data_IF_074525549805
#
_entry.id   IF_074525549805
#
_cell.length_a   1.000
_cell.length_b   1.000
_cell.length_c   1.000
_cell.angle_alpha   90.00
_cell.angle_beta   90.00
_cell.angle_gamma   90.00
#
_symmetry.space_group_name_H-M   'P 1'
#
loop_
_entity.id
_entity.type
_entity.pdbx_description
1 polymer ?
#
# COMPACT_ATOMS: atom_id res chain seq x y z
N UNK A 1 -6.68 -12.86 -12.37
CA UNK A 1 -7.19 -13.69 -12.95
C UNK A 1 -6.08 -14.24 -14.18
N UNK A 2 -7.10 -12.84 -15.59
CA UNK A 2 -5.78 -13.12 -16.68
C UNK A 2 -4.78 -12.98 -16.34
N UNK A 3 -3.83 -12.77 -15.37
CA UNK A 3 -2.31 -12.48 -15.59
C UNK A 3 -2.05 -13.68 -14.76
N UNK A 4 -2.45 -14.51 -14.38
CA UNK A 4 -2.12 -15.69 -13.88
C UNK A 4 -1.48 -16.85 -14.53
N UNK A 5 -2.52 -17.13 -15.48
CA UNK A 5 -1.88 -17.78 -16.73
C UNK A 5 -1.16 -17.16 -17.77
N UNK A 6 -1.19 -15.92 -18.05
CA UNK A 6 -0.19 -15.37 -18.70
C UNK A 6 1.32 -15.40 -17.87
N UNK A 7 1.63 -15.03 -17.10
CA UNK A 7 2.62 -15.09 -16.12
C UNK A 7 3.03 -16.74 -16.21
N UNK A 8 2.35 -17.58 -16.22
CA UNK A 8 2.33 -19.57 -16.17
C UNK A 8 3.06 -19.46 -18.03
N UNK A 9 2.46 -18.70 -19.00
CA UNK A 9 2.76 -18.68 -19.79
C UNK A 9 4.10 -18.12 -20.62
N UNK A 10 4.61 -17.16 -19.93
CA UNK A 10 5.98 -16.06 -19.49
C UNK A 10 6.91 -17.07 -19.28
N UNK A 11 6.68 -17.76 -18.09
CA UNK A 11 7.62 -18.54 -17.70
C UNK A 11 8.26 -19.99 -18.83
N UNK A 12 7.45 -20.07 -19.43
CA UNK A 12 7.96 -20.38 -20.76
C UNK A 12 9.19 -20.13 -21.38
N UNK A 13 9.38 -18.80 -21.36
CA UNK A 13 10.33 -18.78 -22.10
C UNK A 13 11.44 -17.66 -21.41
N UNK A 14 10.99 -17.08 -20.22
CA UNK A 14 12.16 -16.59 -19.52
C UNK A 14 11.21 -15.69 -17.83
N UNK A 15 12.14 -16.26 -17.11
CA UNK A 15 12.09 -15.48 -15.78
C UNK A 15 11.85 -13.96 -16.05
N UNK A 16 12.84 -13.04 -16.42
CA UNK A 16 12.04 -11.79 -16.92
C UNK A 16 10.97 -11.62 -17.38
N UNK A 17 10.40 -12.15 -18.32
CA UNK A 17 8.65 -12.15 -19.15
C UNK A 17 8.35 -12.50 -18.18
N UNK A 18 8.32 -13.58 -17.09
CA UNK A 18 7.43 -13.80 -16.17
C UNK A 18 7.22 -12.34 -15.16
N UNK A 19 8.24 -12.36 -14.52
CA UNK A 19 8.20 -10.74 -13.35
C UNK A 19 7.37 -9.77 -14.27
N UNK A 20 7.57 -9.68 -15.57
CA UNK A 20 7.45 -8.43 -16.37
C UNK A 20 5.77 -8.23 -16.45
N UNK A 21 5.20 -9.73 -16.32
CA UNK A 21 3.48 -10.06 -16.96
C UNK A 21 3.03 -9.97 -15.46
N UNK A 22 3.38 -10.72 -14.35
CA UNK A 22 3.02 -10.56 -13.31
C UNK A 22 2.56 -9.22 -12.37
N UNK A 23 4.19 -8.46 -12.64
CA UNK A 23 4.27 -7.57 -11.98
C UNK A 23 3.57 -6.24 -12.66
N UNK A 24 3.41 -6.77 -13.77
CA UNK A 24 2.12 -5.81 -14.97
C UNK A 24 0.96 -6.10 -14.67
N UNK A 25 0.32 -7.42 -14.16
CA UNK A 25 -0.77 -7.22 -13.61
C UNK A 25 -0.70 -6.81 -11.77
N UNK A 26 0.07 -6.42 -10.76
CA UNK A 26 0.02 -6.07 -10.24
C UNK A 26 -0.21 -4.54 -9.65
N UNK A 27 0.80 -3.67 -11.04
CA UNK A 27 0.78 -2.36 -11.73
C UNK A 27 -0.99 -1.82 -12.01
N UNK A 28 -1.59 -2.77 -12.63
CA UNK A 28 -2.82 -2.43 -12.92
C UNK A 28 -4.10 -2.34 -11.64
N UNK A 29 -3.60 -3.45 -10.82
CA UNK A 29 -4.18 -3.06 -9.56
C UNK A 29 -3.86 -2.58 -8.71
N UNK A 30 -2.81 -1.64 -8.45
CA UNK A 30 -2.23 -0.38 -7.68
C UNK A 30 -2.69 0.79 -8.47
N UNK A 31 -2.75 0.79 -9.86
CA UNK A 31 -2.88 1.95 -10.19
C UNK A 31 -4.49 2.08 -10.60
N UNK A 32 -5.11 0.86 -10.62
CA UNK A 32 -6.78 0.81 -10.52
C UNK A 32 -6.99 1.44 -9.11
N UNK A 33 -6.66 0.96 -8.07
CA UNK A 33 -6.84 1.34 -6.58
C UNK A 33 -6.98 3.03 -6.43
N UNK A 34 -5.64 3.14 -6.22
CA UNK A 34 -5.47 4.55 -5.98
C UNK A 34 -5.98 5.60 -7.27
N UNK A 35 -5.97 4.91 -8.59
CA UNK A 35 -6.45 6.33 -9.56
C UNK A 35 -7.89 6.42 -8.70
N UNK A 36 -8.64 5.42 -8.71
CA UNK A 36 -10.00 5.31 -8.40
C UNK A 36 -10.24 5.98 -7.24
N UNK A 37 -9.52 5.73 -6.06
CA UNK A 37 -9.78 6.69 -4.53
C UNK A 37 -9.57 7.61 -4.76
N UNK A 38 -8.64 8.55 -5.92
CA UNK A 38 -8.35 10.13 -5.87
C UNK A 38 -9.49 10.39 -6.38
N UNK A 39 -9.93 9.66 -8.00
CA UNK A 39 -10.69 10.41 -8.73
C UNK A 39 -11.94 10.28 -7.83
N UNK A 40 -12.29 9.40 -7.39
CA UNK A 40 -13.78 9.25 -6.42
C UNK A 40 -13.83 10.44 -5.57
N UNK A 41 -12.93 10.72 -4.97
CA UNK A 41 -12.74 11.63 -3.92
C UNK A 41 -12.64 12.59 -4.34
N UNK A 42 -12.02 13.26 -4.98
CA UNK A 42 -11.92 14.71 -6.19
C UNK A 42 -13.61 15.29 -7.21
N UNK A 43 -13.97 14.04 -7.24
CA UNK A 43 -15.60 13.93 -8.24
C UNK A 43 -16.37 14.46 -7.12
N UNK A 44 -16.24 13.45 -5.66
CA UNK A 44 -17.65 13.79 -4.66
C UNK A 44 -16.96 15.32 -4.05
N UNK A 45 -15.75 15.92 -3.90
CA UNK A 45 -15.75 16.63 -3.55
C UNK A 45 -15.81 18.14 -4.36
N UNK A 46 -15.58 18.06 -5.38
CA UNK A 46 -15.99 18.79 -6.56
C UNK A 46 -17.97 19.49 -6.72
N UNK A 47 -18.58 17.59 -6.57
CA UNK A 47 -19.99 18.22 -6.43
C UNK A 47 -20.41 18.51 -5.32
N UNK A 48 -20.26 18.17 -3.86
CA UNK A 48 -20.56 18.60 -2.64
C UNK A 48 -20.04 20.05 -2.70
N UNK A 49 -18.53 20.62 -2.82
CA UNK A 49 -18.48 21.56 -3.14
C UNK A 49 -19.56 22.65 -3.67
N UNK A 50 -19.50 22.15 -4.91
CA UNK A 50 -21.06 23.02 -5.75
C UNK A 50 -21.99 23.30 -5.36
N UNK A 51 -22.78 21.89 -4.43
CA UNK A 51 -24.00 21.97 -3.69
C UNK A 51 -23.84 22.76 -2.58
N UNK A 52 -22.65 22.44 -1.20
CA UNK A 52 -23.23 23.29 -0.47
C UNK A 52 -22.10 24.78 0.00
N UNK A 53 -21.27 25.14 -0.93
CA UNK A 53 -21.13 25.97 -0.70
C UNK A 53 -21.54 27.35 -1.75
N UNK A 54 -22.16 28.45 -0.73
CA UNK A 54 -23.27 29.57 -0.93
C UNK A 54 -22.56 30.78 -1.57
N UNK A 55 -21.26 31.07 -1.36
CA UNK A 55 -20.35 32.16 -1.09
C UNK A 55 -18.48 32.21 -1.40
N UNK A 56 -18.26 32.50 -0.88
CA UNK A 56 -16.51 32.14 -1.08
C UNK A 56 -15.82 30.99 -0.30
N UNK A 57 -15.08 30.77 -1.29
CA UNK A 57 -14.04 29.65 -1.25
C UNK A 57 -13.45 29.33 0.45
N UNK A 58 -13.34 30.69 1.34
CA UNK A 58 -12.67 30.57 2.69
C UNK A 58 -14.23 30.35 3.40
N UNK A 59 -15.68 30.40 2.98
CA UNK A 59 -16.31 30.17 4.16
C UNK A 59 -16.01 28.67 5.10
N UNK A 60 -15.13 29.24 6.09
CA UNK A 60 -14.87 27.55 6.65
C UNK A 60 -16.27 26.83 7.28
N UNK A 61 -17.26 27.38 7.47
CA UNK A 61 -18.57 26.56 7.98
C UNK A 61 -18.83 26.07 7.01
N UNK A 62 -19.50 26.61 5.86
CA UNK A 62 -20.42 25.54 4.49
C UNK A 62 -18.80 24.57 4.00
N UNK A 63 -17.47 24.75 4.19
CA UNK A 63 -16.43 23.82 3.90
C UNK A 63 -16.49 22.80 4.74
N UNK A 64 -16.82 22.81 6.14
CA UNK A 64 -17.31 21.55 7.15
C UNK A 64 -18.59 20.96 6.48
N UNK A 65 -19.21 21.19 6.23
CA UNK A 65 -20.45 20.76 5.45
C UNK A 65 -19.70 19.79 4.41
N UNK A 66 -19.35 20.33 3.58
CA UNK A 66 -18.67 19.85 2.18
C UNK A 66 -17.80 18.03 2.46
N UNK A 67 -16.83 18.44 3.87
CA UNK A 67 -15.97 17.81 4.10
C UNK A 67 -16.53 16.31 5.22
N UNK A 68 -17.63 17.12 5.74
CA UNK A 68 -18.53 15.59 6.43
C UNK A 68 -18.84 15.25 5.82
N UNK A 69 -19.43 15.64 4.59
CA UNK A 69 -20.22 14.84 3.88
C UNK A 69 -19.16 13.68 2.88
N UNK A 70 -18.24 14.67 2.35
CA UNK A 70 -16.95 13.99 1.93
C UNK A 70 -17.10 12.31 2.79
N UNK A 71 -16.77 12.67 4.31
CA UNK A 71 -16.31 11.45 4.87
C UNK A 71 -17.57 10.46 4.72
N UNK A 72 -18.72 10.31 3.95
CA UNK A 72 -19.52 9.55 4.08
C UNK A 72 -19.59 8.18 2.74
N UNK A 73 -18.53 9.26 1.92
CA UNK A 73 -17.60 8.34 1.17
C UNK A 73 -16.78 7.50 1.74
N UNK A 74 -15.83 8.28 2.69
CA UNK A 74 -14.57 7.44 3.02
C UNK A 74 -15.51 6.04 3.82
N UNK A 75 -16.28 6.42 4.60
CA UNK A 75 -17.18 5.66 5.76
C UNK A 75 -17.41 4.44 4.82
N UNK A 76 -18.48 4.11 3.48
CA UNK A 76 -18.65 3.26 2.66
C UNK A 76 -17.38 2.87 2.11
N UNK A 77 -16.06 3.28 1.34
CA UNK A 77 -15.29 2.78 1.00
C UNK A 77 -14.55 1.62 2.26
N UNK A 78 -14.51 2.52 3.36
CA UNK A 78 -13.70 0.82 4.56
C UNK A 78 -15.18 0.12 4.71
N UNK A 79 -16.24 0.65 4.85
CA UNK A 79 -17.24 -0.35 5.43
C UNK A 79 -17.27 -1.99 3.90
N UNK A 80 -16.65 -1.21 2.82
CA UNK A 80 -16.66 -2.53 1.48
C UNK A 80 -15.55 -3.29 2.02
N UNK A 81 -14.61 -2.47 2.60
CA UNK A 81 -13.41 -3.11 2.74
C UNK A 81 -12.81 -4.23 3.03
N UNK A 82 -13.57 -3.80 4.54
CA UNK A 82 -14.08 -4.25 5.73
C UNK A 82 -14.16 -5.84 5.07
N UNK A 83 -15.74 -5.48 4.59
CA UNK A 83 -16.11 -6.77 4.40
C UNK A 83 -15.35 -7.91 2.85
N UNK A 84 -14.92 -7.07 2.33
CA UNK A 84 -14.01 -7.60 0.88
C UNK A 84 -12.68 -8.14 1.79
N UNK A 85 -11.83 -7.55 2.59
CA UNK A 85 -11.02 -8.24 3.59
C UNK A 85 -11.19 -9.12 4.40
N UNK A 86 -11.97 -9.27 5.15
CA UNK A 86 -12.67 -10.41 6.04
C UNK A 86 -12.96 -11.41 5.10
N UNK A 87 -14.07 -11.20 4.29
CA UNK A 87 -15.01 -11.85 3.86
C UNK A 87 -13.71 -13.44 2.98
N UNK A 88 -13.47 -12.06 1.99
CA UNK A 88 -12.16 -12.57 1.21
C UNK A 88 -10.70 -13.48 1.84
N UNK A 89 -10.47 -12.87 2.94
CA UNK A 89 -9.37 -13.76 3.90
C UNK A 89 -10.00 -15.25 4.61
N UNK A 90 -11.09 -14.99 5.21
CA UNK A 90 -11.75 -15.82 5.36
C UNK A 90 -11.74 -17.38 4.16
N UNK A 91 -12.40 -16.91 2.83
CA UNK A 91 -12.44 -18.02 1.81
C UNK A 91 -10.87 -18.31 1.62
N UNK A 92 -10.33 -17.16 0.96
CA UNK A 92 -8.77 -17.56 0.86
C UNK A 92 -7.69 -18.70 1.84
N UNK A 93 -7.61 -18.32 3.25
CA UNK A 93 -7.80 -19.77 4.02
C UNK A 93 -8.15 -20.52 4.62
N UNK A 94 -9.89 -20.94 4.10
CA UNK A 94 -10.41 -21.99 4.18
C UNK A 94 -9.91 -22.89 2.84
N UNK A 95 -9.96 -22.52 1.41
CA UNK A 95 -9.05 -22.73 0.46
C UNK A 95 -7.94 -23.19 0.36
N UNK A 96 -7.29 -22.96 0.92
CA UNK A 96 -5.24 -23.15 1.17
C UNK A 96 -5.14 -24.16 2.05
N UNK A 97 -5.81 -24.00 3.43
CA UNK A 97 -5.57 -24.78 4.08
C UNK A 97 -6.57 -26.23 4.06
N UNK A 98 -7.96 -25.83 3.56
CA UNK A 98 -8.14 -27.23 3.08
C UNK A 98 -8.00 -27.98 2.06
N UNK A 99 -6.98 -27.37 1.23
CA UNK A 99 -6.29 -28.09 -0.07
C UNK A 99 -4.87 -28.70 0.25
N UNK A 100 -4.88 -27.85 1.19
CA UNK A 100 -3.44 -28.79 1.97
C UNK A 100 -3.42 -29.72 2.69
N UNK A 101 -4.69 -29.51 3.15
CA UNK A 101 -5.42 -30.80 4.59
C UNK A 101 -5.77 -32.33 3.86
N UNK A 102 -6.47 -31.92 2.64
CA UNK A 102 -6.99 -33.05 1.36
C UNK A 102 -5.66 -33.51 1.11
N UNK A 103 -4.62 -32.82 0.31
CA UNK A 103 -3.79 -33.35 -0.72
C UNK A 103 -2.72 -33.98 -0.22
N UNK A 104 -1.74 -32.87 0.98
CA UNK A 104 -0.69 -33.46 1.50
C UNK A 104 -0.65 -34.58 2.75
N UNK A 105 -1.71 -34.03 3.61
CA UNK A 105 -2.23 -34.68 4.69
C UNK A 105 -2.96 -36.13 4.48
N UNK A 106 -3.79 -36.17 4.20
CA UNK A 106 -4.78 -37.11 4.03
C UNK A 106 -4.57 -38.19 2.60
N UNK A 107 -4.43 -37.31 1.29
CA UNK A 107 -4.17 -38.09 -0.13
C UNK A 107 -2.52 -38.70 -0.02
N UNK A 108 -1.57 -37.93 0.54
CA UNK A 108 0.20 -37.91 0.35
C UNK A 108 0.16 -37.39 -0.91
N UNK A 109 -0.29 -36.57 -1.80
CA UNK A 109 0.21 -35.62 -2.81
C UNK A 109 0.79 -34.65 -2.71
N UNK A 110 1.53 -34.32 -4.25
CA UNK A 110 2.26 -33.09 -3.52
C UNK A 110 1.66 -31.89 -3.88
N UNK A 111 1.72 -30.64 -3.50
CA UNK A 111 1.24 -29.38 -3.39
C UNK A 111 0.89 -29.26 -4.99
N UNK A 112 -0.80 -28.14 -5.49
CA UNK A 112 -0.97 -27.89 -6.51
C UNK A 112 -1.18 -29.72 -7.29
N UNK A 113 -1.28 -30.28 -6.87
CA UNK A 113 -1.38 -31.83 -8.03
C UNK A 113 -2.63 -31.37 -8.58
N UNK A 114 -2.99 -31.80 -9.85
CA UNK A 114 -4.05 -31.65 -10.16
C UNK A 114 -5.12 -32.73 -9.97
N UNK A 115 -4.61 -33.83 -9.49
CA UNK A 115 -5.84 -34.63 -8.44
C UNK A 115 -6.48 -34.14 -7.51
N UNK A 116 -6.07 -33.07 -6.84
CA UNK A 116 -6.74 -32.35 -6.10
C UNK A 116 -7.35 -31.03 -6.71
N UNK A 117 -8.90 -31.40 -6.80
CA UNK A 117 -9.92 -30.09 -6.87
C UNK A 117 -9.99 -29.21 -6.29
N UNK A 118 -9.32 -29.12 -4.67
CA UNK A 118 -9.71 -28.35 -3.50
C UNK A 118 -8.16 -26.87 -4.43
N UNK A 119 -7.11 -27.20 -5.11
CA UNK A 119 -6.22 -26.57 -5.88
C UNK A 119 -6.73 -25.52 -6.50
N UNK A 120 -7.94 -25.76 -7.34
CA UNK A 120 -8.64 -24.77 -8.00
C UNK A 120 -9.46 -23.46 -7.33
N UNK A 121 -9.83 -23.92 -6.15
CA UNK A 121 -10.77 -23.35 -5.00
C UNK A 121 -9.47 -22.23 -4.48
N UNK A 122 -8.51 -23.02 -4.11
CA UNK A 122 -7.44 -21.67 -3.47
C UNK A 122 -6.77 -20.86 -4.49
N UNK A 123 -6.80 -21.43 -5.82
CA UNK A 123 -5.83 -20.57 -7.28
C UNK A 123 -6.76 -19.11 -7.51
N UNK A 124 -8.86 -19.36 -6.83
CA UNK A 124 -9.90 -18.26 -6.64
C UNK A 124 -9.57 -17.54 -5.20
N UNK A 125 -9.14 -18.21 -4.52
CA UNK A 125 -9.04 -17.78 -3.13
C UNK A 125 -8.17 -16.56 -2.82
N UNK A 126 -6.65 -16.57 -3.41
CA UNK A 126 -5.77 -15.91 -3.54
C UNK A 126 -6.18 -14.33 -4.66
N UNK A 127 -7.02 -14.66 -5.81
CA UNK A 127 -7.40 -13.25 -5.82
C UNK A 127 -8.68 -12.85 -5.55
N UNK A 128 -9.64 -13.16 -4.78
CA UNK A 128 -10.53 -12.64 -3.79
C UNK A 128 -10.09 -12.35 -2.43
N UNK A 129 -8.98 -12.68 -2.19
CA UNK A 129 -8.30 -12.40 -0.54
C UNK A 129 -6.93 -11.52 -0.74
N UNK A 130 -6.11 -12.52 -1.59
CA UNK A 130 -5.07 -11.84 -1.43
C UNK A 130 -4.65 -10.38 -2.63
N UNK A 131 -5.28 -10.22 -3.67
CA UNK A 131 -5.66 -9.76 -4.47
C UNK A 131 -7.06 -8.61 -4.44
N UNK A 132 -7.69 -9.21 -4.29
CA UNK A 132 -8.98 -8.24 -4.04
C UNK A 132 -9.31 -7.77 -2.94
N UNK A 133 -9.16 -8.46 -1.67
CA UNK A 133 -9.47 -7.89 -0.43
C UNK A 133 -8.31 -6.78 -0.09
N UNK A 134 -7.19 -7.44 -0.07
CA UNK A 134 -6.39 -6.50 0.07
C UNK A 134 -6.19 -5.04 -0.61
N UNK A 135 -6.55 -4.63 -1.76
CA UNK A 135 -6.75 -3.91 -2.61
C UNK A 135 -7.94 -3.04 -2.36
N UNK A 136 -9.10 -3.82 -1.54
CA UNK A 136 -10.28 -2.96 -0.95
C UNK A 136 -9.81 -2.09 0.27
N UNK A 137 -9.06 -3.07 0.94
CA UNK A 137 -8.49 -2.60 2.07
C UNK A 137 -7.45 -0.96 1.61
N UNK A 138 -6.52 -1.51 1.43
CA UNK A 138 -5.68 -0.27 1.02
C UNK A 138 -6.62 1.28 0.25
N UNK A 139 -8.05 0.68 -0.91
CA UNK A 139 -8.65 1.73 -1.11
C UNK A 139 -9.04 2.26 0.11
N UNK A 140 -9.85 1.82 1.06
CA UNK A 140 -10.42 2.60 2.11
C UNK A 140 -9.35 3.47 2.58
N UNK A 141 -8.29 2.97 3.87
CA UNK A 141 -7.34 3.38 4.02
C UNK A 141 -6.66 4.48 3.56
N UNK A 142 -6.42 4.91 2.08
CA UNK A 142 -6.09 5.70 0.70
C UNK A 142 -7.25 6.48 1.30
N UNK A 143 -8.53 6.62 0.63
CA UNK A 143 -9.39 7.64 0.64
C UNK A 143 -9.41 8.61 1.97
N UNK A 144 -9.17 7.36 3.33
CA UNK A 144 -9.69 7.91 4.61
C UNK A 144 -8.50 9.12 4.81
N UNK A 145 -7.15 8.68 4.72
CA UNK A 145 -5.99 9.64 4.69
C UNK A 145 -5.82 10.56 4.42
N UNK A 146 -5.86 10.27 2.79
CA UNK A 146 -6.53 12.24 2.36
C UNK A 146 -7.67 12.88 2.24
N UNK A 147 -8.94 12.40 2.72
CA UNK A 147 -10.07 13.08 3.51
C UNK A 147 -9.48 13.93 4.55
N UNK A 148 -9.17 12.97 5.84
CA UNK A 148 -8.45 13.34 6.88
C UNK A 148 -7.67 14.82 7.39
N UNK A 149 -6.77 14.22 5.80
CA UNK A 149 -5.56 15.88 6.00
C UNK A 149 -6.58 16.74 5.15
N UNK A 150 -7.12 16.72 4.46
CA UNK A 150 -8.60 17.78 3.73
C UNK A 150 -8.95 18.57 4.66
N UNK A 151 -9.74 17.47 5.47
CA UNK A 151 -10.11 17.87 7.12
C UNK A 151 -9.01 19.40 7.91
N UNK A 152 -8.29 18.59 8.05
CA UNK A 152 -7.05 19.42 8.93
C UNK A 152 -6.57 20.60 8.31
N UNK A 153 -6.34 20.77 6.60
CA UNK A 153 -6.18 21.53 5.97
C UNK A 153 -7.35 22.43 5.95
N UNK A 154 -8.94 22.23 6.08
CA UNK A 154 -9.99 23.30 6.60
C UNK A 154 -9.46 23.99 7.96
N UNK A 155 -9.00 23.01 8.89
CA UNK A 155 -8.87 23.83 9.92
C UNK A 155 -7.89 25.02 10.20
N UNK A 156 -6.88 24.93 9.57
CA UNK A 156 -5.46 25.29 8.84
C UNK A 156 -6.14 26.94 8.51
N UNK A 157 -6.88 27.01 7.78
CA UNK A 157 -8.02 28.04 7.39
C UNK A 157 -8.84 28.66 8.10
N UNK A 158 -9.56 27.89 9.00
CA UNK A 158 -10.01 28.70 10.09
C UNK A 158 -9.35 29.53 11.15
N UNK A 159 -8.31 28.74 11.70
CA UNK A 159 -6.97 29.22 12.34
C UNK A 159 -6.35 30.86 11.94
N UNK A 160 -6.33 30.91 10.52
CA UNK A 160 -6.10 31.54 9.78
C UNK A 160 -7.07 33.06 10.06
N UNK A 161 -8.13 32.98 10.05
CA UNK A 161 -9.77 33.83 9.81
C UNK A 161 -9.75 33.81 8.36
N UNK A 162 -9.90 32.96 7.88
CA UNK A 162 -10.60 32.14 6.30
C UNK A 162 -9.36 33.71 5.25
N UNK A 163 -8.45 34.33 5.82
CA UNK A 163 -7.62 35.01 5.11
C UNK A 163 -6.40 34.38 4.74
N UNK A 164 -6.16 33.08 4.06
CA UNK A 164 -4.86 32.55 3.24
C UNK A 164 -4.77 32.95 1.95
N UNK A 165 -3.68 33.36 1.93
CA UNK A 165 -3.13 34.25 0.40
C UNK A 165 -2.37 32.93 -0.62
N UNK A 166 -2.83 32.42 -1.01
CA UNK A 166 -2.21 30.88 -1.51
C UNK A 166 -2.38 31.59 -3.29
N UNK A 167 -1.79 30.37 -3.98
CA UNK A 167 -2.08 30.70 -5.45
C UNK A 167 -3.37 29.97 -5.73
N UNK A 168 -4.12 29.28 -4.76
CA UNK A 168 -5.17 28.62 -4.91
C UNK A 168 -6.39 29.00 -4.47
N UNK A 169 -6.55 30.32 -4.31
CA UNK A 169 -7.65 31.30 -4.08
C UNK A 169 -8.06 30.48 -2.20
N UNK A 170 -7.01 30.47 -1.92
CA UNK A 170 -6.97 29.89 -0.03
C UNK A 170 -7.36 28.71 0.68
N UNK A 171 -7.58 27.86 -0.51
CA UNK A 171 -7.94 26.24 0.11
C UNK A 171 -6.50 25.78 -0.72
N UNK A 172 -5.73 25.83 -0.49
CA UNK A 172 -4.41 25.05 -0.90
C UNK A 172 -4.66 24.28 0.25
N UNK A 173 -4.17 24.71 1.56
CA UNK A 173 -4.20 23.33 2.52
C UNK A 173 -5.01 22.21 2.23
N UNK A 174 -6.20 22.40 1.99
CA UNK A 174 -7.01 21.48 1.73
C UNK A 174 -6.88 20.31 0.15
N UNK A 175 -6.33 21.22 -0.43
CA UNK A 175 -6.18 20.97 -1.92
C UNK A 175 -4.91 19.78 -1.74
N UNK A 176 -4.17 20.16 -1.12
CA UNK A 176 -2.11 19.87 -0.99
C UNK A 176 -2.25 18.28 -0.76
N UNK A 177 -2.99 17.51 0.25
CA UNK A 177 -3.09 16.01 -0.05
C UNK A 177 -3.54 15.47 -1.33
N UNK A 178 -4.82 15.81 -1.80
CA UNK A 178 -5.19 15.32 -3.02
C UNK A 178 -4.11 15.76 -4.17
N UNK A 179 -3.35 16.75 -4.25
CA UNK A 179 -2.28 16.83 -4.95
C UNK A 179 -1.07 15.87 -4.87
N UNK A 180 -0.71 15.98 -3.71
CA UNK A 180 0.34 15.03 -3.26
C UNK A 180 -0.26 13.66 -3.83
N UNK A 181 -1.20 13.36 -3.34
CA UNK A 181 -1.75 11.72 -3.82
C UNK A 181 -1.87 11.64 -5.46
N UNK A 182 -2.35 12.66 -6.13
CA UNK A 182 -2.03 12.73 -7.66
C UNK A 182 -1.02 12.59 -8.01
N UNK A 183 0.32 13.18 -7.83
CA UNK A 183 1.23 13.31 -8.00
C UNK A 183 2.22 11.63 -7.90
N UNK A 184 1.88 11.15 -6.84
CA UNK A 184 2.38 9.97 -6.16
C UNK A 184 1.88 8.73 -7.09
N UNK A 185 0.40 9.26 -7.91
CA UNK A 185 0.28 7.79 -9.43
C UNK A 185 1.16 7.70 -9.91
N UNK A 186 1.12 9.42 -10.52
CA UNK A 186 2.33 9.49 -12.10
C UNK A 186 3.49 8.84 -11.51
N UNK A 187 3.83 9.32 -10.40
CA UNK A 187 5.72 9.05 -10.22
C UNK A 187 5.45 7.77 -9.77
N UNK A 188 4.37 6.92 -9.55
CA UNK A 188 4.38 5.33 -9.39
C UNK A 188 4.52 4.25 -10.94
N UNK A 189 3.50 5.31 -11.98
CA UNK A 189 4.21 4.55 -12.83
C UNK A 189 5.65 4.89 -13.36
N UNK A 190 6.56 5.79 -13.20
CA UNK A 190 7.77 6.48 -13.28
C UNK A 190 8.29 5.51 -13.11
N UNK A 191 8.38 4.35 -11.74
CA UNK A 191 8.85 3.90 -10.49
C UNK A 191 8.35 1.91 -11.00
N UNK A 192 7.04 2.12 -11.76
CA UNK A 192 7.42 0.60 -12.69
C UNK A 192 7.89 0.35 -13.38
N UNK A 193 8.44 1.29 -14.41
CA UNK A 193 9.13 1.48 -15.45
C UNK A 193 10.49 0.66 -14.87
N UNK A 194 11.28 0.97 -13.73
CA UNK A 194 12.46 0.55 -13.53
C UNK A 194 12.66 -0.91 -12.70
N UNK A 195 11.22 -1.70 -12.32
CA UNK A 195 10.91 -2.98 -12.08
C UNK A 195 11.65 -3.61 -13.21
N UNK A 196 12.96 -4.01 -13.27
CA UNK A 196 13.42 -4.65 -14.49
C UNK A 196 14.63 -5.94 -13.91
N UNK A 197 14.74 -7.31 -14.55
CA UNK A 197 16.18 -8.14 -13.89
C UNK A 197 16.31 -8.57 -15.35
N UNK A 198 17.32 -9.02 -15.59
CA UNK A 198 17.99 -9.24 -17.25
C UNK A 198 18.41 -10.60 -17.28
N UNK A 199 18.76 -11.78 -16.47
CA UNK A 199 19.00 -12.70 -16.72
C UNK A 199 17.63 -14.00 -16.50
N UNK A 200 18.03 -15.03 -17.17
CA UNK A 200 17.07 -16.33 -16.42
C UNK A 200 17.88 -16.97 -15.49
N UNK A 201 19.08 -16.50 -14.95
CA UNK A 201 19.64 -17.22 -13.78
C UNK A 201 19.91 -16.38 -12.43
N UNK A 202 18.99 -15.33 -12.84
CA UNK A 202 18.76 -14.27 -11.35
C UNK A 202 17.67 -15.10 -10.59
N UNK A 203 17.89 -14.68 -9.21
CA UNK A 203 17.30 -15.28 -8.01
C UNK A 203 16.62 -14.40 -6.97
N UNK A 204 15.73 -14.65 -6.45
CA UNK A 204 15.68 -13.73 -5.10
C UNK A 204 15.69 -12.35 -5.17
N UNK A 205 17.01 -12.56 -4.25
CA UNK A 205 17.92 -11.10 -4.21
C UNK A 205 17.85 -10.19 -5.64
N UNK A 206 17.36 -10.75 -7.16
CA UNK A 206 18.10 -9.73 -8.11
C UNK A 206 16.42 -9.63 -7.95
N UNK A 207 15.51 -9.85 -8.13
CA UNK A 207 14.16 -9.88 -8.49
C UNK A 207 14.04 -8.96 -7.02
N UNK A 208 14.06 -9.22 -5.76
CA UNK A 208 13.49 -7.94 -4.23
C UNK A 208 14.37 -6.96 -4.73
N UNK A 209 15.38 -7.20 -5.09
CA UNK A 209 16.22 -5.77 -5.28
C UNK A 209 15.66 -4.44 -6.86
N UNK A 210 14.92 -5.78 -7.79
CA UNK A 210 14.55 -4.69 -9.04
C UNK A 210 13.28 -4.03 -8.48
N UNK A 211 12.10 -4.96 -7.20
CA UNK A 211 11.41 -4.03 -6.99
C UNK A 211 11.95 -3.09 -6.15
N UNK A 212 12.60 -3.46 -4.99
CA UNK A 212 13.25 -2.41 -4.21
C UNK A 212 13.45 -0.47 -4.94
N UNK A 213 14.29 -1.33 -6.65
CA UNK A 213 15.21 0.02 -6.91
C UNK A 213 13.42 0.85 -7.31
N UNK A 214 12.44 0.04 -8.20
CA UNK A 214 11.13 0.88 -8.52
C UNK A 214 10.46 1.69 -7.33
N UNK A 215 10.55 0.85 -6.17
CA UNK A 215 9.71 1.59 -4.73
C UNK A 215 10.73 2.72 -4.21
N UNK A 216 11.81 2.64 -4.14
CA UNK A 216 13.10 3.66 -3.72
C UNK A 216 12.85 4.68 -4.59
N UNK A 217 12.90 4.30 -6.17
CA UNK A 217 12.73 5.87 -7.05
C UNK A 217 11.68 6.23 -6.91
N UNK A 218 10.19 5.96 -6.65
CA UNK A 218 8.78 6.59 -6.19
C UNK A 218 9.09 7.14 -4.92
N UNK A 219 9.68 6.72 -4.35
CA UNK A 219 9.42 7.88 -2.58
C UNK A 219 10.81 8.84 -2.76
N UNK A 220 11.84 8.54 -3.65
CA UNK A 220 12.22 9.84 -3.72
C UNK A 220 12.04 11.11 -4.98
N UNK A 221 11.30 10.74 -5.86
CA UNK A 221 10.28 11.23 -6.74
C UNK A 221 9.07 12.04 -5.94
N UNK A 222 8.42 11.53 -4.86
CA UNK A 222 7.73 11.79 -4.33
C UNK A 222 7.95 12.81 -3.19
N UNK A 223 8.79 12.69 -2.57
CA UNK A 223 9.59 13.86 -1.53
C UNK A 223 10.29 14.78 -2.10
N UNK A 224 10.56 14.87 -3.60
CA UNK A 224 10.63 16.16 -4.86
C UNK A 224 9.25 16.90 -4.88
N UNK A 225 8.66 16.16 -5.12
CA UNK A 225 7.27 16.52 -5.76
C UNK A 225 6.65 17.27 -3.95
N UNK A 226 6.74 16.67 -3.21
CA UNK A 226 6.14 16.95 -1.45
C UNK A 226 6.89 18.56 -1.58
N UNK A 227 8.11 18.49 -1.94
CA UNK A 227 8.55 19.89 -1.63
C UNK A 227 8.41 20.86 -2.50
N UNK A 228 8.28 20.28 -3.90
CA UNK A 228 7.72 21.83 -4.72
C UNK A 228 6.00 21.72 -4.17
N UNK A 229 5.21 21.30 -4.08
CA UNK A 229 3.79 21.06 -4.05
C UNK A 229 3.77 21.99 -2.34
N UNK A 230 4.38 21.65 -1.72
CA UNK A 230 3.97 22.84 -0.60
C UNK A 230 4.60 23.69 -0.63
N UNK A 231 5.47 24.44 -1.42
CA UNK A 231 6.17 25.67 -1.52
C UNK A 231 5.05 26.10 -2.49
N UNK A 232 4.69 25.65 -3.44
CA UNK A 232 3.89 26.17 -4.17
C UNK A 232 1.99 26.38 -3.79
N UNK A 233 1.74 25.49 -3.41
CA UNK A 233 0.33 25.67 -2.89
C UNK A 233 -0.01 25.87 -1.55
N UNK A 234 1.07 26.36 -0.69
CA UNK A 234 0.83 26.72 0.74
C UNK A 234 1.55 27.90 0.88
N UNK A 235 1.14 29.16 1.89
CA UNK A 235 1.78 30.69 2.42
C UNK A 235 2.67 30.25 3.01
N UNK A 236 3.72 30.96 2.75
CA UNK A 236 5.12 31.10 3.09
C UNK A 236 5.02 30.91 4.93
N UNK A 237 4.54 31.40 5.50
CA UNK A 237 3.84 30.94 6.84
C UNK A 237 2.30 31.10 6.92
N UNK A 238 2.41 30.09 7.77
CA UNK A 238 0.63 29.67 8.38
C UNK A 238 0.87 30.32 9.76
N UNK A 239 -0.29 30.51 10.57
CA UNK A 239 -0.46 30.42 11.74
C UNK A 239 -1.90 29.19 12.45
N UNK A 240 -1.58 28.29 13.50
CA UNK A 240 -2.00 27.14 13.32
C UNK A 240 -2.97 27.18 15.04
N UNK A 241 -3.46 27.13 15.63
CA UNK A 241 -3.81 27.04 17.09
C UNK A 241 -4.56 25.74 17.50
N UNK A 242 -5.06 24.70 16.65
CA UNK A 242 -5.38 23.82 16.35
C UNK A 242 -6.05 23.22 18.36
N UNK A 243 -6.98 23.15 18.52
CA UNK A 243 -7.59 23.20 19.54
C UNK A 243 -7.65 23.78 20.75
N UNK A 244 -6.58 24.91 20.46
CA UNK A 244 -6.44 25.70 22.09
C UNK A 244 -4.93 25.46 22.61
N UNK A 245 -4.35 24.43 21.94
CA UNK A 245 -3.20 24.64 22.27
C UNK A 245 -2.06 25.33 22.31
N UNK A 246 -2.70 26.94 21.77
CA UNK A 246 -1.43 27.42 21.11
C UNK A 246 -1.50 27.70 20.46
N UNK A 247 -0.73 29.14 20.26
CA UNK A 247 -0.75 29.69 18.45
C UNK A 247 0.81 29.14 18.03
N UNK A 248 0.26 28.52 17.14
CA UNK A 248 1.77 27.93 15.99
C UNK A 248 2.22 27.94 15.32
N UNK A 249 3.32 29.18 14.80
CA UNK A 249 3.74 29.61 13.30
C UNK A 249 4.12 28.61 12.59
N UNK A 250 4.04 27.98 11.32
CA UNK A 250 4.19 26.32 10.94
C UNK A 250 4.73 27.47 9.29
N UNK A 251 6.02 27.18 8.56
CA UNK A 251 5.96 27.87 7.68
C UNK A 251 5.78 26.45 6.44
N UNK A 252 5.64 26.78 4.97
CA UNK A 252 5.40 25.59 4.18
C UNK A 252 6.48 24.83 4.02
N UNK A 253 7.92 25.08 4.16
CA UNK A 253 9.49 23.95 4.96
C UNK A 253 8.73 23.01 6.15
N UNK A 254 8.02 23.79 7.01
CA UNK A 254 7.68 22.88 8.40
C UNK A 254 6.89 21.57 7.77
N UNK A 255 5.88 22.09 6.60
CA UNK A 255 4.71 21.05 6.30
C UNK A 255 5.51 19.94 5.43
N UNK A 256 6.56 20.31 4.75
CA UNK A 256 7.42 19.56 3.58
C UNK A 256 8.20 19.03 4.60
N UNK A 257 9.06 18.74 5.60
CA UNK A 257 9.37 17.90 6.72
C UNK A 257 8.63 17.29 7.75
N UNK A 258 7.79 17.37 7.87
CA UNK A 258 6.73 16.30 8.03
C UNK A 258 6.29 15.39 7.26
N UNK A 259 6.23 15.67 5.76
CA UNK A 259 5.86 14.91 4.84
C UNK A 259 7.19 14.48 4.66
N UNK A 260 8.34 14.41 4.54
CA UNK A 260 9.47 13.63 4.48
C UNK A 260 9.49 13.23 5.55
N UNK A 261 9.22 13.16 6.58
CA UNK A 261 8.97 12.08 8.27
C UNK A 261 8.52 11.41 8.01
N UNK A 262 7.34 11.23 6.76
CA UNK A 262 6.07 9.87 6.81
C UNK A 262 6.64 9.17 5.49
N UNK A 263 7.21 9.86 4.78
CA UNK A 263 7.91 8.68 3.41
C UNK A 263 9.24 8.20 4.21
N UNK A 264 9.79 8.74 5.05
CA UNK A 264 11.17 8.21 5.67
C UNK A 264 10.61 6.96 6.68
N UNK A 265 9.82 7.12 7.22
CA UNK A 265 9.23 5.98 8.22
C UNK A 265 8.65 4.89 7.37
N UNK A 266 7.93 5.33 6.49
CA UNK A 266 7.08 4.36 5.55
C UNK A 266 8.42 3.31 4.95
N UNK A 267 9.39 4.33 4.39
CA UNK A 267 10.74 3.19 3.81
C UNK A 267 11.38 2.23 5.04
N UNK A 268 11.43 2.99 6.08
CA UNK A 268 11.85 2.47 7.12
C UNK A 268 11.05 1.12 7.46
N UNK A 269 9.96 1.19 7.81
CA UNK A 269 9.09 0.12 8.25
C UNK A 269 9.17 -0.92 7.22
N UNK A 270 9.18 -0.40 6.08
CA UNK A 270 9.07 -1.77 4.48
C UNK A 270 10.38 -2.21 4.70
N UNK A 271 11.59 -1.90 5.27
CA UNK A 271 13.02 -2.71 5.47
C UNK A 271 12.56 -3.78 6.59
N UNK A 272 12.13 -3.20 7.72
CA UNK A 272 11.69 -3.88 8.89
C UNK A 272 11.20 -5.22 8.63
N UNK A 273 10.06 -4.92 7.82
CA UNK A 273 9.14 -6.37 7.58
C UNK A 273 9.52 -6.78 6.39
N UNK A 274 10.92 -6.79 5.49
CA UNK A 274 11.59 -7.82 4.67
C UNK A 274 12.59 -8.18 5.53
N UNK A 275 12.78 -7.50 6.95
CA UNK A 275 13.84 -8.76 7.59
C UNK A 275 13.01 -9.40 8.51
N UNK A 276 11.89 -9.45 8.83
CA UNK A 276 11.15 -10.04 9.49
C UNK A 276 10.05 -11.56 8.90
N UNK A 277 10.28 -11.18 7.32
CA UNK A 277 9.48 -11.96 6.41
C UNK A 277 10.11 -12.63 5.57
N UNK A 278 11.34 -11.78 5.41
CA UNK A 278 12.12 -12.41 3.80
C UNK A 278 12.55 -14.15 4.07
N UNK A 279 12.84 -14.73 2.94
CA UNK A 279 13.74 -15.78 2.73
C UNK A 279 15.20 -15.70 3.37
N UNK A 280 15.35 -16.73 3.71
CA UNK A 280 16.72 -17.15 4.62
C UNK A 280 17.38 -15.62 5.29
N UNK A 281 16.35 -14.68 5.99
CA UNK A 281 16.67 -13.65 7.54
C UNK A 281 16.32 -14.86 8.75
N UNK A 282 17.43 -14.19 9.35
CA UNK A 282 17.74 -15.25 10.87
C UNK A 282 16.10 -15.02 11.16
N UNK A 283 14.82 -14.30 11.33
CA UNK A 283 13.57 -14.24 12.19
C UNK A 283 12.91 -15.71 11.51
N UNK A 284 12.66 -15.73 9.88
CA UNK A 284 12.11 -16.91 8.94
C UNK A 284 12.78 -17.81 9.70
N UNK A 285 14.61 -18.31 9.50
CA UNK A 285 15.12 -19.41 9.52
C UNK A 285 14.75 -19.70 10.62
N UNK A 286 14.45 -19.00 12.28
CA UNK A 286 14.33 -19.77 13.59
C UNK A 286 13.20 -20.24 13.63
N UNK A 287 12.03 -19.75 12.80
CA UNK A 287 10.33 -20.71 12.82
C UNK A 287 11.05 -21.48 12.27
N UNK A 288 11.67 -22.37 10.95
CA UNK A 288 12.09 -23.17 10.52
C UNK A 288 13.00 -24.05 11.10
N UNK A 289 13.85 -23.57 12.24
CA UNK A 289 14.29 -24.37 12.84
C UNK A 289 13.69 -25.11 14.12
N UNK A 290 12.12 -24.42 14.28
CA UNK A 290 11.43 -24.69 15.32
C UNK A 290 10.37 -25.81 14.71
N UNK A 291 10.04 -25.93 13.50
CA UNK A 291 9.17 -26.65 12.72
C UNK A 291 9.82 -27.96 12.98
N UNK A 292 11.04 -28.15 13.14
CA UNK A 292 11.61 -29.61 13.09
C UNK A 292 11.46 -30.22 14.97
N UNK A 293 11.20 -29.38 15.58
CA UNK A 293 11.17 -30.00 16.99
C UNK A 293 9.59 -29.97 17.22
N UNK A 294 8.68 -29.48 16.43
CA UNK A 294 6.98 -29.94 16.46
C UNK A 294 6.11 -29.05 16.84
N UNK A 295 5.16 -29.16 16.17
CA UNK A 295 4.17 -28.01 15.85
C UNK A 295 4.01 -26.91 16.77
N UNK A 296 3.69 -27.04 17.88
CA UNK A 296 3.54 -26.43 19.20
C UNK A 296 4.39 -25.62 19.36
N UNK A 297 6.03 -25.97 19.23
CA UNK A 297 7.20 -24.91 19.11
C UNK A 297 6.96 -24.22 18.02
N UNK A 298 6.86 -24.66 16.92
CA UNK A 298 6.76 -24.48 15.40
C UNK A 298 5.77 -22.50 15.84
N UNK A 299 4.56 -22.49 16.15
CA UNK A 299 3.34 -22.37 16.24
C UNK A 299 4.21 -20.93 17.50
N UNK A 300 4.53 -21.18 18.30
CA UNK A 300 5.33 -20.38 19.82
C UNK A 300 6.18 -19.51 19.09
N UNK A 301 6.96 -20.23 18.16
CA UNK A 301 8.02 -19.37 17.47
C UNK A 301 7.58 -18.18 16.62
N UNK A 302 6.61 -18.85 15.72
CA UNK A 302 5.96 -17.66 14.77
C UNK A 302 4.95 -16.71 15.32
N UNK A 303 4.42 -17.27 16.88
CA UNK A 303 3.58 -15.94 17.66
C UNK A 303 4.68 -14.75 18.20
N UNK A 304 5.88 -15.92 18.36
CA UNK A 304 6.54 -14.71 19.29
C UNK A 304 7.80 -14.00 18.32
N UNK A 305 8.00 -14.48 16.89
CA UNK A 305 8.70 -13.32 16.03
C UNK A 305 7.92 -12.29 15.39
N UNK A 306 6.47 -12.85 15.50
CA UNK A 306 5.53 -11.51 15.15
C UNK A 306 5.02 -10.41 15.90
N UNK A 307 5.19 -10.99 17.29
CA UNK A 307 5.25 -9.97 18.53
C UNK A 307 6.54 -8.91 18.52
N UNK A 308 7.67 -9.49 18.30
CA UNK A 308 8.83 -8.70 18.08
C UNK A 308 8.61 -8.21 16.82
N UNK A 309 8.26 -7.94 16.05
CA UNK A 309 8.20 -7.49 14.91
C UNK A 309 7.56 -6.22 15.04
N UNK A 310 6.59 -6.00 15.54
CA UNK A 310 5.38 -4.86 15.90
C UNK A 310 6.39 -4.11 16.92
N UNK A 311 7.76 -4.61 17.91
CA UNK A 311 7.90 -3.41 18.65
C UNK A 311 8.77 -2.64 17.53
N UNK A 312 9.21 -2.56 16.47
CA UNK A 312 10.05 -1.76 15.95
C UNK A 312 9.35 -1.00 15.08
N UNK A 313 7.70 -1.42 14.53
CA UNK A 313 7.27 -0.46 13.92
C UNK A 313 6.37 0.54 15.05
N UNK A 314 5.88 0.12 15.60
CA UNK A 314 5.35 0.79 17.43
C UNK A 314 6.14 2.34 17.86
N UNK A 315 7.58 1.83 17.70
CA UNK A 315 8.31 2.84 18.17
C UNK A 315 8.97 3.91 17.06
N UNK A 316 8.53 3.20 15.61
CA UNK A 316 8.38 4.06 14.33
C UNK A 316 7.05 5.04 14.28
N UNK A 317 5.92 4.57 14.04
CA UNK A 317 5.00 5.14 14.28
C UNK A 317 4.76 6.32 15.58
N UNK A 318 5.37 5.77 16.44
CA UNK A 318 5.20 7.00 17.86
C UNK A 318 6.42 7.96 17.36
N UNK A 319 7.34 7.24 16.82
CA UNK A 319 8.64 8.91 16.55
C UNK A 319 7.95 9.47 15.55
N UNK A 320 7.72 9.39 14.23
CA UNK A 320 7.05 9.90 13.24
C UNK A 320 5.81 10.96 13.56
N UNK A 321 4.51 9.81 14.46
CA UNK A 321 3.70 11.14 15.05
C UNK A 321 4.42 12.08 16.06
N UNK A 322 5.32 11.95 16.50
CA UNK A 322 6.02 13.17 17.30
C UNK A 322 6.88 13.88 16.72
N UNK A 323 7.52 13.73 15.39
CA UNK A 323 8.22 13.96 14.57
C UNK A 323 7.25 15.26 13.81
N UNK A 324 6.88 14.84 13.48
CA UNK A 324 5.73 15.27 12.38
C UNK A 324 4.69 16.38 13.29
N UNK A 325 4.29 16.13 14.41
CA UNK A 325 3.90 17.05 15.30
C UNK A 325 4.85 18.06 15.58
N UNK A 326 5.70 17.98 15.25
CA UNK A 326 6.94 19.28 16.10
C UNK A 326 7.21 19.82 14.99
N UNK A 327 7.56 20.00 13.88
CA UNK A 327 7.21 20.77 12.37
C UNK A 327 5.91 21.64 12.07
N UNK A 328 5.11 20.63 12.33
CA UNK A 328 3.76 21.25 11.74
C UNK A 328 2.40 20.88 12.02
N UNK A 329 2.30 20.60 13.51
CA UNK A 329 1.39 19.96 14.07
C UNK A 329 0.47 18.79 14.02
N UNK A 330 -1.13 19.00 14.22
CA UNK A 330 -2.13 17.96 13.86
C UNK A 330 -1.77 18.05 12.23
N UNK A 331 -1.68 18.94 11.56
CA UNK A 331 -1.68 19.05 9.78
C UNK A 331 -0.56 18.60 9.06
N UNK A 332 0.69 18.44 10.11
CA UNK A 332 1.65 17.81 9.51
C UNK A 332 1.72 16.42 10.08
N UNK A 333 1.33 15.84 11.10
CA UNK A 333 1.03 14.62 11.46
C UNK A 333 -0.16 13.54 10.29
N UNK A 334 -1.09 14.35 9.70
CA UNK A 334 -1.82 14.04 8.54
C UNK A 334 -1.59 14.09 7.33
N UNK A 335 -0.69 15.02 7.11
CA UNK A 335 0.18 15.18 5.54
C UNK A 335 1.35 14.08 5.82
N UNK A 336 1.94 13.90 6.73
CA UNK A 336 2.69 13.13 6.99
C UNK A 336 2.39 11.33 6.43
N UNK A 337 1.00 10.88 7.17
CA UNK A 337 0.65 9.76 6.77
C UNK A 337 0.11 10.14 5.15
N UNK A 338 -0.63 11.17 4.93
CA UNK A 338 -0.48 11.30 3.19
C UNK A 338 0.74 11.16 2.48
N UNK A 339 1.44 11.86 2.77
CA UNK A 339 3.07 11.09 1.83
C UNK A 339 3.17 9.81 2.24
N UNK A 340 3.40 9.24 3.17
CA UNK A 340 3.66 7.90 3.53
C UNK A 340 2.55 7.49 2.03
N UNK A 341 1.09 7.33 2.06
CA UNK A 341 0.35 6.95 1.23
C UNK A 341 0.45 7.02 -0.23
N UNK A 342 0.85 8.33 -0.45
CA UNK A 342 1.53 8.76 -1.90
C UNK A 342 1.79 7.27 -2.94
N UNK A 343 3.37 6.69 -2.21
CA UNK A 343 3.53 5.39 -2.91
C UNK A 343 2.90 3.84 -2.85
N UNK A 344 1.36 4.19 -2.91
CA UNK A 344 0.72 3.11 -2.34
C UNK A 344 0.42 2.42 -3.98
N UNK A 345 0.19 3.35 -5.14
CA UNK A 345 0.02 2.69 -6.08
C UNK A 345 1.52 1.43 -6.18
N UNK A 346 2.54 2.32 -6.22
CA UNK A 346 3.63 1.27 -6.17
C UNK A 346 3.51 0.19 -5.75
N UNK A 347 3.57 0.39 -4.42
CA UNK A 347 3.28 -0.57 -3.41
C UNK A 347 2.37 -2.00 -3.13
N UNK A 348 1.03 -1.48 -3.37
CA UNK A 348 0.23 -2.34 -3.75
C UNK A 348 0.78 -2.90 -5.37
N UNK A 349 0.90 -2.38 -6.34
CA UNK A 349 1.89 -2.91 -7.30
C UNK A 349 2.77 -4.22 -6.88
N UNK A 350 3.79 -3.72 -5.83
CA UNK A 350 4.56 -4.96 -5.54
C UNK A 350 3.82 -6.07 -4.84
N UNK A 351 2.85 -5.90 -3.59
CA UNK A 351 1.83 -6.36 -3.32
C UNK A 351 1.37 -7.58 -4.00
N UNK A 352 0.44 -7.14 -5.05
CA UNK A 352 -0.55 -7.56 -5.62
C UNK A 352 0.46 -8.85 -6.65
N UNK A 353 1.57 -8.34 -7.20
CA UNK A 353 2.33 -9.47 -7.90
C UNK A 353 2.58 -11.07 -7.20
N UNK A 354 2.78 -10.75 -6.21
CA UNK A 354 3.07 -12.17 -5.47
C UNK A 354 1.72 -13.03 -5.58
N UNK A 355 0.94 -12.70 -4.92
CA UNK A 355 -0.46 -13.83 -5.13
C UNK A 355 -0.59 -14.36 -7.07
N UNK A 356 -0.37 -13.39 -7.64
CA UNK A 356 -0.67 -13.85 -9.12
C UNK A 356 0.97 -14.43 -9.64
N UNK A 357 2.07 -14.54 -8.81
CA UNK A 357 3.12 -15.76 -9.34
C UNK A 357 2.81 -16.50 -8.72
N UNK A 358 2.59 -17.04 -7.22
CA UNK A 358 2.16 -18.21 -6.05
C UNK A 358 0.85 -18.99 -7.81
N UNK A 359 -0.30 -18.25 -7.52
CA UNK A 359 -1.09 -18.81 -8.88
C UNK A 359 -0.67 -18.97 -10.33
N UNK A 360 0.30 -18.60 -11.00
CA UNK A 360 0.73 -18.72 -12.33
C UNK A 360 1.61 -20.31 -11.85
N UNK A 361 2.50 -20.55 -10.58
CA UNK A 361 3.01 -21.67 -10.08
C UNK A 361 1.92 -23.54 -10.27
N UNK A 362 1.01 -22.79 -9.18
CA UNK A 362 -0.57 -23.57 -9.61
C UNK A 362 -0.49 -24.01 -10.52
N UNK A 363 -1.05 -22.90 -11.40
CA UNK A 363 -1.17 -23.55 -12.69
C UNK A 363 -0.29 -24.51 -13.53
N UNK A 364 1.15 -23.88 -13.50
CA UNK A 364 1.87 -24.88 -14.10
C UNK A 364 1.81 -26.16 -13.56
N UNK A 365 1.92 -26.34 -12.28
CA UNK A 365 1.51 -27.79 -11.83
C UNK A 365 0.67 -28.52 -12.51
N UNK A 366 -0.75 -27.54 -12.33
CA UNK A 366 -1.70 -28.49 -12.43
C UNK A 366 -2.28 -29.18 -14.05
N UNK A 367 -1.32 -28.05 -14.90
CA UNK A 367 -0.93 -28.36 -16.18
C UNK A 367 -0.59 -28.95 -17.05
N UNK A 368 0.54 -29.68 -15.95
CA UNK A 368 1.87 -30.71 -15.97
C UNK A 368 2.98 -29.65 -16.97
N UNK A 369 2.87 -28.54 -16.80
CA UNK A 369 3.84 -27.68 -17.81
C UNK A 369 5.74 -28.54 -17.52
N UNK A 370 6.47 -27.98 -18.12
CA UNK A 370 8.21 -28.49 -18.04
C UNK A 370 8.29 -27.49 -16.21
N UNK A 371 9.40 -28.53 -15.70
CA UNK A 371 9.62 -28.07 -14.78
C UNK A 371 10.07 -26.55 -14.45
N UNK A 372 11.05 -26.32 -15.48
CA UNK A 372 12.07 -24.86 -15.47
C UNK A 372 10.50 -23.75 -15.24
N UNK A 373 9.64 -23.97 -15.30
CA UNK A 373 8.10 -23.13 -15.45
C UNK A 373 8.00 -22.95 -13.87
N UNK A 374 7.81 -24.16 -13.13
CA UNK A 374 7.50 -23.84 -11.95
C UNK A 374 8.63 -23.44 -11.09
N UNK A 375 10.11 -23.90 -11.25
CA UNK A 375 11.06 -23.06 -10.72
C UNK A 375 11.11 -21.56 -11.11
N UNK A 376 11.00 -20.73 -11.98
CA UNK A 376 10.87 -19.63 -12.20
C UNK A 376 9.74 -19.41 -11.80
N UNK A 377 8.32 -19.44 -11.56
CA UNK A 377 7.15 -18.67 -10.98
C UNK A 377 7.55 -19.26 -9.58
N UNK A 378 7.92 -20.14 -8.94
CA UNK A 378 8.53 -20.15 -7.40
C UNK A 378 9.68 -19.32 -6.64
N UNK A 379 10.25 -18.66 -7.75
CA UNK A 379 11.55 -17.47 -7.48
C UNK A 379 10.53 -16.28 -7.40
N UNK A 380 9.60 -15.67 -8.28
CA UNK A 380 8.63 -14.93 -7.91
C UNK A 380 7.50 -14.88 -6.58
N UNK A 381 7.46 -16.17 -6.63
CA UNK A 381 6.35 -15.93 -5.12
C UNK A 381 6.86 -16.10 -4.40
N UNK A 382 8.08 -16.72 -3.76
CA UNK A 382 9.06 -16.84 -2.55
C UNK A 382 9.34 -14.95 -2.45
N UNK A 383 9.37 -14.50 -3.60
CA UNK A 383 9.99 -13.01 -3.32
C UNK A 383 8.39 -12.08 -2.97
N UNK A 384 7.26 -12.81 -3.58
CA UNK A 384 5.95 -12.10 -3.19
C UNK A 384 5.37 -12.38 -1.58
N UNK A 385 5.88 -13.41 -1.87
CA UNK A 385 5.23 -13.85 -0.17
C UNK A 385 6.34 -13.09 0.48
N UNK A 386 7.19 -12.17 0.51
CA UNK A 386 8.22 -11.62 1.50
C UNK A 386 7.45 -9.80 1.45
N UNK A 387 6.78 -9.63 0.45
CA UNK A 387 5.80 -8.77 0.80
C UNK A 387 4.45 -8.31 1.11
N UNK A 388 3.81 -9.07 0.42
CA UNK A 388 2.88 -9.84 0.98
C UNK A 388 2.60 -10.13 2.52
#
# INVERSE_FOLDING_TARGET
TKTNVRTTQAGKTSLPNALKISFGGGTVMGLGVAGLAVLGLTAFFIIFYKVFMNGSWTDADDMIIVLETLAGFSLGAESIALFARVGGGIYTKAADVGADLVGKVEAGIPEDDPRNPATIADNVGDNVGDVAGMGADLFGSYVATVLASMVLGNYVIIDMGGSIIDSFGGIGPILLPVFIAGAGIIISIIGTLFVKIKSNDDKEDEVMGALNVGNWTSIVLVALACFGLCNWMLPETMKMEFFGEGLKQVSSMDVFYASLVGLVVGAVISSVTEYYTGLGKTPTLKIVQQSSTGAGTNIIAGLATGMISTFSSVILFAGAIWAAYFFAGFYGVALSASAMMATTAMQLAIDAFGPISDNAGGIAEMSEQDPIVRERTDILDSVGNTTA
#
